data_IF_503390602031
#
_entry.id   IF_503390602031
#
_cell.length_a   1.000
_cell.length_b   1.000
_cell.length_c   1.000
_cell.angle_alpha   90.00
_cell.angle_beta   90.00
_cell.angle_gamma   90.00
#
_symmetry.space_group_name_H-M   'P 1'
#
loop_
_entity.id
_entity.type
_entity.pdbx_description
1 polymer ?
#
# COMPACT_ATOMS: atom_id res chain seq x y z
N UNK A 1 3.98 -8.59 -10.42
CA UNK A 1 3.43 -7.45 -10.51
C UNK A 1 3.96 -6.66 -11.72
N UNK A 2 3.01 -6.72 -12.75
CA UNK A 2 2.84 -6.34 -13.92
C UNK A 2 3.47 -4.97 -13.77
N UNK A 3 4.13 -4.43 -14.84
CA UNK A 3 5.02 -3.39 -14.73
C UNK A 3 3.40 -1.93 -15.07
N UNK A 4 2.64 -2.53 -15.30
CA UNK A 4 1.11 -1.14 -15.75
C UNK A 4 0.75 -1.20 -13.74
N UNK A 5 0.72 -1.77 -12.93
CA UNK A 5 0.42 -1.68 -11.91
C UNK A 5 1.06 -1.10 -10.62
N UNK A 6 2.54 -0.39 -11.39
CA UNK A 6 3.36 0.23 -10.74
C UNK A 6 3.54 1.26 -10.75
N UNK A 7 2.52 2.28 -9.28
CA UNK A 7 2.99 4.01 -9.84
C UNK A 7 4.12 4.05 -9.78
N UNK A 8 4.78 4.93 -10.85
CA UNK A 8 6.50 5.37 -10.75
C UNK A 8 6.29 6.93 -10.90
N UNK A 9 5.17 7.71 -11.28
CA UNK A 9 5.78 9.02 -11.71
C UNK A 9 5.80 9.77 -10.11
N UNK A 10 6.39 10.67 -10.00
CA UNK A 10 6.72 11.67 -8.41
C UNK A 10 5.53 12.30 -8.53
N UNK A 11 4.57 12.95 -9.14
CA UNK A 11 3.70 13.66 -9.21
C UNK A 11 2.14 12.89 -9.10
N UNK A 12 2.25 11.51 -9.53
CA UNK A 12 1.09 10.67 -9.01
C UNK A 12 0.99 10.50 -7.61
N UNK A 13 2.17 10.35 -7.22
CA UNK A 13 2.57 9.67 -5.72
C UNK A 13 2.20 10.85 -5.21
N UNK A 14 3.05 12.77 -5.02
CA UNK A 14 2.43 13.76 -4.68
C UNK A 14 0.86 13.78 -4.58
N UNK A 15 0.22 13.76 -5.72
CA UNK A 15 -1.33 14.28 -5.71
C UNK A 15 -2.17 13.20 -4.93
N UNK A 16 -1.67 12.11 -4.78
CA UNK A 16 -2.98 10.96 -4.01
C UNK A 16 -1.86 11.36 -2.87
N UNK A 17 -1.41 11.72 -2.28
CA UNK A 17 -0.96 11.71 -0.71
C UNK A 17 -1.56 13.17 -0.78
N UNK A 18 -1.69 14.18 -1.38
CA UNK A 18 -2.31 15.48 -0.77
C UNK A 18 -3.88 15.14 -0.98
N UNK A 19 -4.23 14.88 -1.67
CA UNK A 19 -5.56 15.08 -1.74
C UNK A 19 -6.23 13.39 -1.66
N UNK A 20 -6.20 13.02 -1.48
CA UNK A 20 -6.71 11.16 -1.09
C UNK A 20 -6.92 10.80 -0.03
N UNK A 21 -8.06 10.10 0.79
CA UNK A 21 -8.29 9.46 1.92
C UNK A 21 -6.90 8.27 2.39
N UNK A 22 -6.55 8.14 3.46
CA UNK A 22 -5.99 6.97 3.52
C UNK A 22 -6.09 6.02 5.21
N UNK A 23 -5.60 5.07 5.06
CA UNK A 23 -5.80 4.11 6.51
C UNK A 23 -4.33 4.26 7.17
N UNK A 24 -4.18 3.77 8.36
CA UNK A 24 -2.97 3.55 9.04
C UNK A 24 -2.69 2.36 9.67
N UNK A 25 -2.05 2.18 10.05
CA UNK A 25 -1.43 0.90 11.03
C UNK A 25 0.20 1.31 11.63
N UNK A 26 0.80 0.87 13.05
CA UNK A 26 2.08 1.07 13.34
C UNK A 26 3.14 1.16 12.22
N UNK A 27 2.72 0.42 11.06
CA UNK A 27 3.81 0.01 10.16
C UNK A 27 3.19 0.91 8.62
N UNK A 28 2.69 1.07 8.54
CA UNK A 28 1.97 1.40 7.04
C UNK A 28 1.08 2.56 6.76
N UNK A 29 1.31 3.45 5.98
CA UNK A 29 0.25 4.69 5.49
C UNK A 29 -0.14 4.32 4.40
N UNK A 30 -1.14 4.09 4.16
CA UNK A 30 -1.94 3.89 2.57
C UNK A 30 -3.11 4.72 2.51
N UNK A 31 -2.67 5.38 1.06
CA UNK A 31 -3.46 6.13 0.90
C UNK A 31 -3.91 5.65 -0.45
N UNK A 32 -5.66 6.00 -0.43
CA UNK A 32 -6.42 5.13 -1.99
C UNK A 32 -6.91 6.14 -2.72
N UNK A 33 -7.49 5.44 -4.02
CA UNK A 33 -8.09 6.39 -4.96
C UNK A 33 -9.09 6.03 -6.06
N UNK A 34 -10.31 5.73 -6.21
CA UNK A 34 -11.06 4.66 -7.26
C UNK A 34 -9.98 4.97 -8.97
N UNK A 35 -9.96 3.87 -9.44
CA UNK A 35 -8.93 3.91 -10.61
C UNK A 35 -10.63 2.82 -11.62
N UNK A 36 -10.11 2.94 -12.70
CA UNK A 36 -10.86 2.39 -13.41
C UNK A 36 -10.76 1.13 -14.22
N UNK A 37 -9.36 0.67 -14.14
CA UNK A 37 -8.90 -0.65 -14.79
C UNK A 37 -8.32 -1.98 -13.94
N UNK A 38 -7.50 -1.50 -13.20
CA UNK A 38 -6.62 -2.48 -12.73
C UNK A 38 -5.95 -1.54 -11.49
N UNK A 39 -5.67 -3.07 -10.26
CA UNK A 39 -5.08 -2.26 -8.90
C UNK A 39 -3.55 -1.65 -9.46
N UNK A 40 -2.78 -0.30 -9.25
CA UNK A 40 -2.01 -0.02 -9.18
C UNK A 40 -1.30 0.15 -7.79
N UNK A 41 0.09 0.06 -7.50
CA UNK A 41 0.62 0.02 -6.09
C UNK A 41 2.04 1.07 -6.44
N UNK A 42 2.13 2.46 -5.65
CA UNK A 42 3.16 3.24 -5.22
C UNK A 42 3.48 2.35 -3.84
N UNK A 43 5.41 2.17 -3.83
CA UNK A 43 5.76 1.99 -2.59
C UNK A 43 6.75 3.01 -2.25
N UNK A 44 6.87 3.68 -0.84
CA UNK A 44 7.68 4.00 -0.55
C UNK A 44 7.97 3.96 0.52
N UNK A 45 9.58 4.03 0.56
CA UNK A 45 10.25 3.40 1.75
C UNK A 45 10.94 4.70 2.53
N UNK A 46 10.83 5.08 3.01
CA UNK A 46 11.27 6.47 3.52
C UNK A 46 13.06 6.22 3.76
N UNK A 47 14.33 7.15 3.61
CA UNK A 47 15.67 6.92 3.86
C UNK A 47 15.89 6.90 5.40
N UNK A 48 14.73 7.29 6.01
CA UNK A 48 15.22 6.86 7.30
C UNK A 48 15.15 5.63 7.90
N UNK A 49 14.28 4.28 7.13
CA UNK A 49 13.98 3.50 7.43
C UNK A 49 15.72 2.08 7.67
N UNK A 50 16.40 3.22 6.31
CA UNK A 50 17.70 2.36 6.97
C UNK A 50 18.45 2.61 5.15
N UNK A 51 19.73 1.63 4.98
CA UNK A 51 20.49 1.85 4.20
C UNK A 51 19.40 1.37 2.93
N UNK A 52 20.23 1.98 1.53
CA UNK A 52 19.51 0.97 0.01
C UNK A 52 19.13 -0.94 0.27
N UNK A 53 20.71 -1.30 0.63
CA UNK A 53 19.79 -2.70 0.25
C UNK A 53 18.45 -2.94 1.12
N UNK A 54 18.62 -2.13 2.43
CA UNK A 54 17.32 -2.82 3.30
C UNK A 54 16.22 -2.04 3.02
N UNK A 55 16.03 -0.82 2.16
CA UNK A 55 14.97 -0.24 1.85
C UNK A 55 14.75 -1.17 0.24
N UNK A 56 15.40 -1.64 -0.28
CA UNK A 56 15.13 -2.60 -1.49
C UNK A 56 14.56 -4.18 -1.30
N UNK A 57 15.16 -4.72 -0.13
CA UNK A 57 14.80 -6.27 0.08
C UNK A 57 13.22 -5.88 0.66
N UNK A 58 12.54 -4.34 1.66
CA UNK A 58 11.20 -4.27 2.16
C UNK A 58 10.58 -3.79 0.60
N UNK A 59 10.93 -2.98 0.22
CA UNK A 59 10.33 -2.71 -1.34
C UNK A 59 9.78 -4.76 -2.18
N UNK A 60 11.25 -5.43 -2.15
CA UNK A 60 10.49 -6.54 -2.97
C UNK A 60 9.71 -7.67 -2.01
N UNK A 61 9.69 -7.43 -0.81
CA UNK A 61 8.57 -7.83 0.13
C UNK A 61 7.71 -7.85 -0.23
N UNK A 62 7.18 -6.40 -0.33
CA UNK A 62 5.90 -5.79 0.05
C UNK A 62 5.65 -6.05 -1.65
N UNK A 63 6.32 -5.85 -2.51
CA UNK A 63 5.88 -6.48 -3.79
C UNK A 63 5.55 -8.23 -4.34
N UNK A 64 6.32 -8.81 -2.99
CA UNK A 64 5.82 -10.26 -3.39
C UNK A 64 4.46 -10.27 -2.28
N UNK A 65 4.06 -9.75 -1.53
CA UNK A 65 3.38 -10.11 -0.54
C UNK A 65 1.73 -9.97 -1.07
N UNK A 66 2.02 -8.71 -2.24
CA UNK A 66 0.70 -7.56 -3.23
C UNK A 66 0.60 -8.78 -4.08
N UNK A 67 1.84 -9.46 -4.90
CA UNK A 67 1.49 -10.52 -5.93
C UNK A 67 0.24 -11.61 -5.41
N UNK A 68 0.96 -12.42 -3.86
CA UNK A 68 0.50 -13.41 -3.62
C UNK A 68 -0.98 -13.47 -2.80
N UNK A 69 -0.88 -12.33 -2.74
CA UNK A 69 -2.54 -11.33 -2.13
C UNK A 69 -3.16 -10.81 -3.04
N UNK A 70 -3.29 -10.98 -4.41
CA UNK A 70 -3.95 -10.60 -5.56
C UNK A 70 -6.06 -9.99 -5.08
N UNK A 71 -6.07 -11.71 -4.71
CA UNK A 71 -7.51 -11.79 -5.00
C UNK A 71 -7.90 -11.07 -3.46
N UNK A 72 -7.55 -10.86 -2.85
CA UNK A 72 -7.64 -10.27 -1.48
C UNK A 72 -7.98 -8.94 -0.98
N UNK A 73 -7.56 -8.10 -2.59
CA UNK A 73 -7.46 -6.52 -2.60
C UNK A 73 -8.70 -6.66 -3.50
N UNK A 74 -9.37 -5.10 -2.48
CA UNK A 74 -10.55 -5.28 -3.36
C UNK A 74 -10.31 -3.76 -4.78
N UNK A 75 -11.25 -4.44 -5.86
CA UNK A 75 -11.67 -2.94 -6.49
C UNK A 75 -10.31 -2.87 -7.05
N UNK A 76 -10.16 -2.00 -8.51
CA UNK A 76 -9.49 -1.30 -9.10
C UNK A 76 -9.39 -0.05 -8.14
N UNK A 77 -8.58 0.16 -7.54
CA UNK A 77 -7.91 1.51 -6.54
C UNK A 77 -6.47 1.99 -6.82
N UNK A 78 -6.18 2.87 -6.95
CA UNK A 78 -4.62 3.20 -6.79
C UNK A 78 -4.13 3.01 -5.38
N UNK A 79 -3.03 2.52 -4.67
CA UNK A 79 -2.92 2.34 -3.82
C UNK A 79 -1.34 2.92 -3.64
N UNK A 80 -1.10 4.14 -2.40
CA UNK A 80 0.33 4.30 -2.11
C UNK A 80 0.74 3.91 -0.64
N UNK A 81 1.64 2.82 -1.03
CA UNK A 81 1.88 2.44 0.39
C UNK A 81 3.19 3.12 1.20
N UNK A 82 3.00 3.86 2.11
CA UNK A 82 4.63 4.51 2.62
C UNK A 82 4.61 3.56 4.23
N UNK A 83 5.66 3.27 3.93
CA UNK A 83 6.71 2.14 5.15
C UNK A 83 7.07 3.25 6.23
N UNK A 84 6.50 2.53 7.10
CA UNK A 84 7.04 3.55 8.40
C UNK A 84 8.21 2.18 9.32
N UNK A 85 9.62 3.28 10.13
CA UNK A 85 10.62 2.61 10.07
C UNK A 85 10.28 1.54 11.09
N UNK A 86 8.99 0.89 11.59
CA UNK A 86 9.20 0.03 12.36
C UNK A 86 8.45 -1.10 12.05
N UNK A 87 8.64 -1.11 10.57
CA UNK A 87 8.39 -2.53 9.97
C UNK A 87 9.90 -3.12 9.93
N UNK A 88 10.71 -2.50 10.41
CA UNK A 88 12.07 -3.35 10.98
C UNK A 88 11.58 -4.67 12.09
N UNK A 89 11.05 -4.14 12.93
CA UNK A 89 10.51 -5.03 13.99
C UNK A 89 9.69 -6.39 13.48
N UNK A 90 9.18 -6.37 12.18
CA UNK A 90 8.38 -7.66 11.98
C UNK A 90 9.11 -8.86 10.71
N UNK A 91 8.61 -9.75 10.89
CA UNK A 91 9.22 -11.26 10.11
C UNK A 91 8.56 -10.96 8.93
N UNK A 92 8.31 -11.69 8.14
CA UNK A 92 7.61 -11.34 6.52
C UNK A 92 6.56 -12.07 6.61
N UNK A 93 6.05 -12.80 7.66
CA UNK A 93 4.61 -13.08 7.98
C UNK A 93 3.79 -11.71 8.85
N UNK A 94 4.46 -11.71 9.74
CA UNK A 94 4.01 -10.28 10.25
C UNK A 94 3.59 -8.95 9.23
N UNK A 95 4.37 -8.92 8.66
CA UNK A 95 4.34 -7.64 7.49
C UNK A 95 3.21 -8.15 6.51
N UNK A 96 2.96 -9.33 5.81
CA UNK A 96 1.87 -9.99 5.07
C UNK A 96 0.45 -9.20 5.88
N UNK A 97 0.54 -10.24 7.18
CA UNK A 97 -0.50 -10.26 8.43
C UNK A 97 -0.91 -8.41 8.18
N UNK A 98 0.14 -7.65 8.43
CA UNK A 98 -0.59 -6.38 9.02
C UNK A 98 -0.97 -5.32 7.77
N UNK A 99 0.14 -5.62 6.78
CA UNK A 99 -0.46 -4.75 5.08
C UNK A 99 -1.86 -5.51 4.72
N UNK A 100 -2.02 -6.60 4.88
CA UNK A 100 -3.20 -7.47 4.07
C UNK A 100 -4.54 -7.09 4.94
N UNK A 101 -4.60 -6.80 6.37
CA UNK A 101 -5.28 -6.54 7.24
C UNK A 101 -5.84 -4.99 6.78
N UNK A 102 -4.71 -4.26 6.72
CA UNK A 102 -5.17 -2.66 6.65
C UNK A 102 -5.60 -2.83 4.89
N UNK A 103 -5.47 -3.14 4.50
CA UNK A 103 -5.70 -3.31 2.70
C UNK A 103 -7.01 -3.72 2.54
N UNK A 104 -7.56 -4.67 3.24
CA UNK A 104 -9.07 -5.29 3.80
C UNK A 104 -10.03 -4.41 4.71
N UNK A 105 -9.89 -3.56 5.24
CA UNK A 105 -10.46 -1.93 6.16
C UNK A 105 -10.45 -1.11 5.19
N UNK A 106 -9.35 -1.00 4.13
CA UNK A 106 -9.90 0.05 2.96
C UNK A 106 -11.06 -0.38 2.47
N UNK A 107 -11.25 -1.32 1.79
CA UNK A 107 -12.42 -1.67 1.43
C UNK A 107 -13.70 -1.66 1.99
N UNK A 108 -13.74 -2.57 3.23
CA UNK A 108 -14.77 -2.57 4.43
C UNK A 108 -15.03 -0.97 4.30
N UNK A 109 -14.09 -0.59 4.57
CA UNK A 109 -14.52 1.35 4.66
C UNK A 109 -15.55 2.00 3.61
N UNK A 110 -14.99 1.53 2.63
CA UNK A 110 -15.75 1.91 1.49
C UNK A 110 -17.28 1.87 1.58
N UNK A 111 -17.03 0.39 1.97
CA UNK A 111 -18.69 -0.29 1.85
C UNK A 111 -19.45 0.13 2.89
N UNK A 112 -18.76 0.60 3.90
CA UNK A 112 -19.44 1.68 5.40
C UNK A 112 -19.84 2.66 5.00
N UNK A 113 -19.22 3.26 4.08
CA UNK A 113 -19.15 4.97 3.90
C UNK A 113 -20.63 5.10 2.99
N UNK A 114 -20.44 4.04 1.73
CA UNK A 114 -21.74 3.71 1.27
C UNK A 114 -22.78 3.83 2.27
N UNK A 115 -22.90 2.75 2.83
CA UNK A 115 -23.78 2.58 3.88
C UNK A 115 -24.81 3.45 4.72
N UNK A 116 -23.89 4.57 5.26
CA UNK A 116 -23.76 5.43 5.98
C UNK A 116 -24.39 7.16 5.46
N UNK A 117 -24.15 6.77 3.93
CA UNK A 117 -23.89 7.92 2.92
C UNK A 117 -25.52 7.89 2.13
#
# INVERSE_FOLDING_TARGET
MKKKQIIKKEQEFTEIIKKCPYKKNNYFVIYYRPNQNYNRFGISVPKKTGKANIRNKIKRRIKNILDQNQNNVHYPLDYVIIIKKRILELNYKQIEEQLINLMKKIGEKNETKKETN
#
